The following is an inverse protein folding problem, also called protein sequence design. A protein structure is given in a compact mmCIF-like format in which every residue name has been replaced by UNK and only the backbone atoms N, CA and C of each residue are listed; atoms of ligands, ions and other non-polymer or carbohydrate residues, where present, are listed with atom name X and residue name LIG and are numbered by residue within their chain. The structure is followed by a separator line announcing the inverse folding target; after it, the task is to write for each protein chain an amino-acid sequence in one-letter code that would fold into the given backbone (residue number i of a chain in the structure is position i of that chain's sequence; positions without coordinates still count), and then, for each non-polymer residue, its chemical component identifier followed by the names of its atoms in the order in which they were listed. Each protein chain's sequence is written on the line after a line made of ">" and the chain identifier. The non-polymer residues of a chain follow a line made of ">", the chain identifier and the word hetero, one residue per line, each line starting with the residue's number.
data_IF_992279199190
#
_entry.id   IF_992279199190
#
_cell.length_a   1.000
_cell.length_b   1.000
_cell.length_c   1.000
_cell.angle_alpha   90.00
_cell.angle_beta   90.00
_cell.angle_gamma   90.00
#
_symmetry.space_group_name_H-M   'P 1'
#
loop_
_entity.id
_entity.type
_entity.pdbx_description
1 polymer ?
#
# COMPACT_ATOMS: atom_id res chain seq x y z
N UNK A 1 -24.25 -15.64 -7.00
CA UNK A 1 -24.38 -15.29 -5.49
C UNK A 1 -25.46 -14.63 -5.35
N UNK A 2 -26.07 -14.52 -4.36
CA UNK A 2 -27.03 -13.19 -3.90
C UNK A 2 -26.53 -12.27 -4.12
N UNK A 3 -27.49 -11.07 -4.05
CA UNK A 3 -26.73 -9.70 -3.74
C UNK A 3 -26.38 -9.80 -2.18
N UNK A 4 -25.47 -8.97 -1.54
CA UNK A 4 -25.17 -8.41 -0.20
C UNK A 4 -26.53 -8.23 0.12
N UNK A 5 -26.84 -8.51 1.81
CA UNK A 5 -28.26 -8.20 2.49
C UNK A 5 -27.56 -6.88 2.76
N UNK A 6 -26.48 -6.20 2.56
CA UNK A 6 -26.10 -4.85 3.14
C UNK A 6 -26.94 -3.70 2.89
N UNK A 7 -27.11 -2.54 3.22
CA UNK A 7 -27.56 -1.22 3.63
C UNK A 7 -26.45 -0.42 2.66
N UNK A 8 -27.01 0.16 1.18
CA UNK A 8 -26.49 0.97 0.54
C UNK A 8 -26.36 2.42 0.95
N UNK A 9 -25.06 2.75 1.42
CA UNK A 9 -25.10 4.45 2.17
C UNK A 9 -23.54 4.66 1.17
N UNK A 10 -24.05 5.93 0.77
CA UNK A 10 -22.97 7.19 0.49
C UNK A 10 -21.62 7.04 1.08
N UNK A 11 -20.12 6.96 0.12
CA UNK A 11 -19.12 7.02 0.98
C UNK A 11 -18.96 8.36 1.19
N UNK A 12 -18.67 8.77 2.36
CA UNK A 12 -18.63 9.86 3.36
C UNK A 12 -17.19 10.01 3.20
N UNK A 13 -16.24 9.08 3.64
CA UNK A 13 -14.74 8.80 3.34
C UNK A 13 -13.83 8.98 2.38
N UNK A 14 -12.84 10.59 1.94
CA UNK A 14 -12.02 10.02 0.73
C UNK A 14 -11.60 9.05 0.13
N UNK A 15 -11.80 9.16 -1.29
CA UNK A 15 -11.27 7.49 -1.51
C UNK A 15 -10.07 7.87 -1.67
N UNK A 16 -9.66 6.31 -2.17
CA UNK A 16 -7.61 6.23 -2.52
C UNK A 16 -7.66 6.85 -3.99
N UNK A 17 -6.44 7.54 -3.94
CA UNK A 17 -6.02 8.01 -5.46
C UNK A 17 -4.49 8.17 -5.53
N UNK A 18 -4.45 7.91 -6.47
CA UNK A 18 -2.60 8.53 -7.22
C UNK A 18 -2.49 9.75 -6.49
N UNK A 19 -1.57 9.76 -5.51
CA UNK A 19 -1.38 10.60 -4.53
C UNK A 19 -0.50 11.22 -5.70
N UNK A 20 0.67 10.93 -5.58
CA UNK A 20 2.27 11.62 -6.36
C UNK A 20 2.83 10.00 -6.66
N UNK A 21 3.87 10.72 -7.74
CA UNK A 21 4.86 9.91 -8.34
C UNK A 21 5.72 10.11 -7.86
N UNK A 22 6.62 8.97 -8.02
CA UNK A 22 8.38 8.46 -7.76
C UNK A 22 8.84 8.20 -8.91
N UNK A 23 10.04 8.98 -9.37
CA UNK A 23 11.10 8.27 -9.88
C UNK A 23 11.94 7.22 -9.68
N UNK A 24 11.83 6.40 -9.32
CA UNK A 24 12.61 4.66 -9.01
C UNK A 24 13.97 4.74 -9.85
N UNK A 25 14.82 4.74 -8.82
CA UNK A 25 16.40 4.31 -9.13
C UNK A 25 16.74 2.61 -9.38
N UNK A 26 16.86 2.54 -10.43
CA UNK A 26 17.37 1.11 -10.84
C UNK A 26 19.00 1.06 -10.22
N UNK A 27 18.95 0.13 -9.08
CA UNK A 27 19.91 -0.10 -8.49
C UNK A 27 20.71 -1.32 -8.70
N UNK A 28 20.28 -2.57 -8.97
CA UNK A 28 21.39 -3.54 -9.54
C UNK A 28 20.13 -4.02 -10.60
N UNK A 29 21.43 -4.84 -11.50
CA UNK A 29 20.76 -5.68 -12.47
C UNK A 29 21.83 -7.60 -12.39
N UNK A 30 20.94 -7.88 -12.92
CA UNK A 30 20.84 -9.20 -12.69
C UNK A 30 20.37 -10.37 -13.99
N UNK A 31 20.75 -10.59 -15.28
CA UNK A 31 20.60 -11.23 -16.40
C UNK A 31 19.56 -9.98 -17.05
N UNK A 32 17.83 -10.59 -16.97
CA UNK A 32 16.89 -9.82 -17.58
C UNK A 32 16.24 -9.47 -15.96
N UNK A 33 16.75 -9.04 -14.78
CA UNK A 33 15.83 -8.36 -13.72
C UNK A 33 16.74 -7.39 -13.47
N UNK A 34 15.59 -6.33 -12.77
CA UNK A 34 16.50 -4.97 -12.44
C UNK A 34 15.82 -4.77 -11.25
N UNK A 35 16.25 -4.49 -10.46
CA UNK A 35 16.00 -3.94 -8.60
C UNK A 35 16.22 -2.09 -8.56
N UNK A 36 15.02 -1.95 -8.38
CA UNK A 36 14.46 -0.69 -7.98
C UNK A 36 14.54 0.11 -6.55
N UNK A 37 15.03 1.14 -6.48
CA UNK A 37 14.54 1.29 -4.72
C UNK A 37 14.11 3.02 -5.08
N UNK A 38 12.88 3.43 -4.60
CA UNK A 38 11.96 4.35 -3.99
C UNK A 38 13.01 5.67 -3.20
N UNK A 39 13.19 4.90 -2.64
CA UNK A 39 14.51 5.78 -1.42
C UNK A 39 13.52 6.02 -0.15
N UNK A 40 11.90 5.40 -0.23
CA UNK A 40 11.35 5.34 0.70
C UNK A 40 10.22 4.21 0.83
N UNK A 41 9.84 3.65 1.72
CA UNK A 41 8.46 2.95 1.72
C UNK A 41 7.17 3.66 1.29
N UNK A 42 6.74 3.00 0.42
CA UNK A 42 5.55 4.00 -0.26
C UNK A 42 4.30 3.01 -0.55
N UNK A 43 3.10 3.25 -0.27
CA UNK A 43 2.28 2.12 -0.38
C UNK A 43 1.61 2.62 -2.18
N UNK A 44 1.82 1.97 -3.36
CA UNK A 44 1.23 1.82 -4.64
C UNK A 44 1.88 0.73 -5.40
N UNK A 45 2.39 1.58 -6.97
CA UNK A 45 2.23 0.32 -7.58
C UNK A 45 3.20 0.91 -8.67
N UNK A 46 4.49 0.23 -9.88
CA UNK A 46 4.90 0.70 -10.60
C UNK A 46 3.55 0.48 -12.27
N UNK A 47 4.00 1.78 -12.56
CA UNK A 47 3.75 2.03 -14.30
C UNK A 47 4.83 1.49 -15.48
N UNK A 48 4.99 0.44 -15.75
CA UNK A 48 5.39 -0.01 -17.11
C UNK A 48 5.17 0.16 -18.22
N UNK A 49 6.07 -0.50 -19.06
CA UNK A 49 5.94 -0.10 -20.83
C UNK A 49 7.04 -1.33 -20.92
N UNK A 50 6.33 -2.13 -22.04
CA UNK A 50 7.11 -3.37 -22.30
C UNK A 50 8.19 -2.77 -23.38
N UNK A 51 9.32 -3.27 -23.98
CA UNK A 51 10.24 -2.67 -25.05
C UNK A 51 9.81 -2.97 -26.36
N UNK A 52 10.25 -2.10 -27.02
CA UNK A 52 9.71 -1.84 -28.49
C UNK A 52 9.94 -3.19 -29.23
N UNK A 53 10.69 -4.06 -28.84
CA UNK A 53 11.35 -5.77 -29.30
C UNK A 53 10.44 -7.00 -28.60
N UNK A 54 9.78 -6.49 -28.11
CA UNK A 54 8.77 -7.52 -26.96
C UNK A 54 8.15 -8.36 -28.34
N UNK A 55 7.82 -9.48 -28.08
CA UNK A 55 6.73 -10.47 -29.10
C UNK A 55 5.80 -10.54 -28.03
N UNK A 56 4.85 -11.22 -28.64
CA UNK A 56 3.54 -11.26 -28.07
C UNK A 56 3.75 -12.44 -27.39
N UNK A 57 2.81 -12.80 -26.27
CA UNK A 57 3.24 -13.41 -24.76
C UNK A 57 4.43 -13.47 -23.75
N UNK A 58 5.09 -12.58 -24.60
CA UNK A 58 6.33 -12.59 -23.30
C UNK A 58 5.29 -11.51 -21.93
N UNK A 59 6.12 -11.70 -20.97
CA UNK A 59 6.06 -11.59 -19.47
C UNK A 59 6.53 -10.38 -19.03
N UNK A 60 6.52 -10.09 -18.12
CA UNK A 60 6.94 -8.75 -16.94
C UNK A 60 6.80 -9.03 -15.39
N UNK A 61 7.12 -9.84 -14.90
CA UNK A 61 7.39 -10.05 -13.41
C UNK A 61 7.42 -9.14 -13.09
N UNK A 62 6.69 -8.29 -11.63
CA UNK A 62 7.25 -7.60 -10.71
C UNK A 62 6.92 -8.04 -9.05
N UNK A 63 8.47 -7.29 -8.66
CA UNK A 63 8.01 -7.96 -6.78
C UNK A 63 8.07 -7.27 -6.23
N UNK A 64 7.77 -7.22 -4.75
CA UNK A 64 7.89 -6.35 -3.87
C UNK A 64 8.68 -6.09 -2.57
N UNK A 65 9.47 -5.71 -2.02
CA UNK A 65 9.99 -5.65 -0.24
C UNK A 65 10.33 -4.29 0.33
N UNK A 66 10.15 -4.47 1.31
CA UNK A 66 10.66 -3.71 1.92
C UNK A 66 12.28 -3.44 2.47
N UNK A 67 12.74 -4.37 2.06
CA UNK A 67 14.56 -4.54 2.90
C UNK A 67 14.80 -5.31 1.60
N UNK A 68 16.60 -5.47 1.49
CA UNK A 68 17.12 -6.29 0.51
C UNK A 68 18.04 -7.62 1.28
N UNK A 69 18.12 -8.17 0.94
CA UNK A 69 19.86 -9.14 1.45
C UNK A 69 20.18 -8.63 1.72
N UNK A 70 21.55 -9.29 1.97
CA UNK A 70 22.84 -8.76 2.05
C UNK A 70 23.80 -9.04 0.72
N UNK A 71 23.51 -9.59 -0.43
CA UNK A 71 23.53 -10.32 -1.69
C UNK A 71 22.98 -9.21 -3.03
N UNK A 72 22.14 -7.90 -2.22
CA UNK A 72 21.15 -7.14 -2.92
C UNK A 72 20.13 -7.31 -3.66
N UNK A 73 19.66 -8.93 -3.07
CA UNK A 73 18.24 -9.28 -3.84
C UNK A 73 17.65 -8.93 -3.08
N UNK A 74 15.69 -9.14 -3.10
CA UNK A 74 14.95 -8.50 -2.24
C UNK A 74 14.42 -9.33 -0.96
N UNK A 75 14.48 -8.62 -0.14
CA UNK A 75 14.10 -9.62 1.33
C UNK A 75 13.04 -9.62 1.65
N UNK A 76 12.21 -11.15 0.99
CA UNK A 76 10.81 -11.19 1.07
C UNK A 76 10.40 -11.59 2.43
N UNK A 77 11.38 -11.69 3.42
CA UNK A 77 10.14 -11.61 4.71
C UNK A 77 9.81 -10.64 5.71
N UNK A 78 10.40 -9.33 4.79
CA UNK A 78 9.90 -7.95 4.68
C UNK A 78 8.97 -7.60 4.40
N UNK A 79 8.01 -8.90 3.59
CA UNK A 79 7.17 -8.60 2.53
C UNK A 79 6.02 -9.38 2.94
N UNK A 80 6.19 -10.23 3.91
CA UNK A 80 5.31 -11.76 4.47
C UNK A 80 5.80 -12.80 4.20
N UNK A 81 7.17 -13.44 4.16
CA UNK A 81 7.27 -14.36 3.25
C UNK A 81 7.61 -14.58 2.15
N UNK A 82 7.96 -15.59 1.65
CA UNK A 82 7.99 -16.18 -0.14
C UNK A 82 7.25 -16.56 -0.32
N UNK A 83 5.87 -16.63 -0.25
CA UNK A 83 4.72 -17.77 -0.19
C UNK A 83 3.49 -16.69 0.13
N UNK A 84 3.56 -15.64 0.65
CA UNK A 84 2.82 -14.33 0.60
C UNK A 84 3.33 -13.11 -0.49
N UNK A 85 4.61 -13.69 -1.07
CA UNK A 85 5.48 -12.15 -1.46
C UNK A 85 3.88 -11.71 -2.68
N UNK A 86 4.17 -10.09 -2.49
CA UNK A 86 3.50 -9.52 -3.26
C UNK A 86 4.01 -9.68 -4.54
N UNK A 87 3.44 -9.80 -6.07
CA UNK A 87 3.73 -9.51 -7.07
C UNK A 87 2.70 -9.29 -8.37
N UNK A 88 3.13 -8.87 -9.55
CA UNK A 88 2.66 -8.66 -10.64
C UNK A 88 2.54 -9.44 -11.23
N UNK A 89 2.20 -9.78 -12.74
CA UNK A 89 2.42 -10.36 -14.06
C UNK A 89 1.62 -9.92 -14.81
N UNK A 90 2.65 -8.94 -16.07
CA UNK A 90 2.16 -8.78 -16.92
C UNK A 90 2.50 -9.25 -18.04
N UNK A 91 1.46 -9.52 -19.28
CA UNK A 91 1.61 -10.29 -20.55
C UNK A 91 1.35 -9.12 -22.00
N UNK A 92 2.52 -9.21 -22.45
CA UNK A 92 2.58 -8.76 -23.60
C UNK A 92 1.65 -8.60 -24.67
N UNK A 93 1.44 -7.83 -25.58
CA UNK A 93 0.04 -8.20 -26.44
C UNK A 93 0.80 -6.82 -28.03
N UNK A 94 0.93 -7.46 -28.78
CA UNK A 94 1.37 -6.37 -30.08
C UNK A 94 0.03 -5.19 -29.94
N UNK A 95 -1.41 -5.70 -29.56
CA UNK A 95 -1.99 -4.32 -29.95
C UNK A 95 -2.41 -3.67 -28.82
N UNK A 96 -1.54 -3.42 -27.93
CA UNK A 96 -1.46 -2.94 -26.70
C UNK A 96 0.39 -2.64 -26.36
N UNK A 97 1.26 -2.12 -27.10
CA UNK A 97 2.44 -2.18 -27.06
C UNK A 97 2.98 -0.39 -26.66
N UNK A 98 1.83 0.46 -27.18
CA UNK A 98 2.05 2.01 -26.86
C UNK A 98 1.43 1.99 -25.38
N UNK A 99 0.62 0.82 -24.62
CA UNK A 99 -0.07 1.07 -23.33
C UNK A 99 0.90 1.21 -22.23
N UNK A 100 0.80 1.86 -20.78
CA UNK A 100 1.98 1.99 -19.69
C UNK A 100 0.58 0.84 -18.94
N UNK A 101 1.67 0.19 -18.69
CA UNK A 101 0.70 -1.31 -17.57
C UNK A 101 1.07 -0.67 -16.08
N UNK A 102 -0.40 -1.21 -15.25
CA UNK A 102 -0.04 -0.99 -13.89
C UNK A 102 -1.28 -1.66 -13.28
N UNK A 103 -1.42 -2.13 -12.18
CA UNK A 103 -2.94 -2.71 -11.52
C UNK A 103 -3.88 -2.01 -11.18
N UNK A 104 -5.19 -2.22 -11.68
CA UNK A 104 -5.99 -1.45 -10.84
C UNK A 104 -6.98 -1.98 -9.66
N UNK A 105 -7.06 -2.99 -9.13
CA UNK A 105 -7.33 -4.12 -8.25
C UNK A 105 -6.25 -4.18 -7.36
N UNK A 106 -5.20 -3.57 -6.97
CA UNK A 106 -4.14 -3.82 -6.00
C UNK A 106 -3.13 -2.40 -5.22
N UNK A 107 -2.78 -2.55 -4.35
CA UNK A 107 -1.65 -1.72 -4.32
C UNK A 107 -0.18 -2.68 -3.36
N UNK A 108 0.45 -2.42 -3.48
CA UNK A 108 2.03 -2.61 -2.87
C UNK A 108 2.55 -2.17 -2.32
N UNK A 109 3.05 -2.51 -0.47
CA UNK A 109 3.76 -1.45 -0.28
C UNK A 109 5.30 -2.18 0.07
N UNK A 110 6.10 -1.31 0.12
CA UNK A 110 7.51 -1.45 -0.52
C UNK A 110 8.38 -0.25 -0.47
N UNK A 111 9.87 -0.45 -0.63
CA UNK A 111 10.73 0.83 -0.72
C UNK A 111 11.54 0.03 -2.29
N UNK A 112 11.65 -1.24 -1.84
CA UNK A 112 12.50 -1.57 -2.97
C UNK A 112 11.38 -2.78 -4.40
N UNK A 113 11.61 -2.95 -5.49
CA UNK A 113 10.60 -3.82 -6.47
C UNK A 113 11.79 -4.05 -7.27
N UNK A 114 11.40 -5.58 -7.83
CA UNK A 114 11.97 -5.87 -8.68
C UNK A 114 11.43 -6.27 -10.08
N UNK A 115 12.05 -5.58 -11.54
CA UNK A 115 11.58 -6.21 -12.60
C UNK A 115 11.97 -7.18 -13.49
N UNK A 116 11.57 -8.43 -13.65
CA UNK A 116 12.09 -9.19 -14.45
C UNK A 116 11.41 -9.55 -15.61
N UNK A 117 12.31 -9.18 -16.71
CA UNK A 117 12.00 -9.37 -18.60
C UNK A 117 12.06 -7.81 -18.93
N UNK A 118 11.50 -8.04 -20.44
CA UNK A 118 11.97 -6.90 -21.33
C UNK A 118 10.44 -5.80 -20.55
N UNK A 119 10.70 -5.31 -19.86
CA UNK A 119 9.59 -3.89 -19.47
C UNK A 119 10.57 -2.85 -18.67
N UNK A 120 10.02 -1.71 -19.05
CA UNK A 120 10.68 -0.49 -18.77
C UNK A 120 9.93 0.37 -17.54
N UNK A 121 10.65 0.53 -15.93
CA UNK A 121 9.65 1.34 -15.25
C UNK A 121 9.79 2.60 -15.56
N UNK A 122 8.38 3.91 -15.70
CA UNK A 122 8.32 4.74 -15.73
C UNK A 122 8.37 5.56 -15.16
N UNK A 123 7.37 4.91 -13.87
CA UNK A 123 7.42 5.78 -12.78
C UNK A 123 6.73 4.88 -11.45
N UNK A 124 6.67 5.14 -10.39
CA UNK A 124 5.90 4.35 -8.89
C UNK A 124 4.72 5.47 -8.52
N UNK A 125 3.12 4.86 -8.56
CA UNK A 125 2.50 5.61 -8.39
C UNK A 125 2.08 5.14 -6.77
N UNK A 126 2.06 6.36 -6.04
CA UNK A 126 1.95 6.77 -4.78
C UNK A 126 0.54 6.72 -4.52
N UNK A 127 -0.04 5.24 -3.83
CA UNK A 127 -1.91 5.03 -3.33
C UNK A 127 -1.97 5.15 -2.23
N UNK A 128 -2.93 6.22 -1.52
CA UNK A 128 -3.58 5.95 -0.46
C UNK A 128 -4.90 6.56 -0.43
N UNK A 129 -5.50 6.65 0.66
CA UNK A 129 -7.15 7.39 1.01
C UNK A 129 -6.70 9.04 0.33
N UNK A 130 -7.37 9.76 -0.27
CA UNK A 130 -7.08 11.36 -0.17
C UNK A 130 -7.76 12.05 1.07
N UNK A 131 -6.90 11.73 1.98
CA UNK A 131 -7.02 12.45 3.11
C UNK A 131 -5.72 13.65 3.42
N UNK A 132 -6.14 15.15 3.36
CA UNK A 132 -5.14 16.19 3.86
C UNK A 132 -4.43 15.72 4.78
N UNK A 133 -2.71 16.06 4.33
CA UNK A 133 -1.89 16.34 5.37
C UNK A 133 -2.35 17.75 6.42
N UNK A 134 -2.78 17.92 7.31
CA UNK A 134 -2.90 19.22 8.11
C UNK A 134 -1.68 19.72 9.10
N UNK A 135 -1.02 19.06 9.52
CA UNK A 135 0.02 19.76 10.42
C UNK A 135 1.37 19.98 9.50
N UNK A 136 2.25 21.12 9.98
CA UNK A 136 3.16 21.39 9.31
C UNK A 136 4.34 21.03 10.47
N UNK A 137 5.87 20.31 10.49
CA UNK A 137 6.85 20.22 11.23
C UNK A 137 7.66 20.55 10.66
N UNK A 138 8.79 21.45 11.16
CA UNK A 138 10.18 21.74 10.87
C UNK A 138 10.91 21.33 12.24
N UNK A 139 12.14 21.44 12.31
CA UNK A 139 13.00 21.17 13.20
C UNK A 139 14.65 20.95 12.60
N UNK A 140 15.55 21.79 13.43
CA UNK A 140 16.97 22.08 12.72
C UNK A 140 17.84 20.85 13.34
N UNK A 141 16.99 20.07 13.79
CA UNK A 141 17.67 18.25 14.42
C UNK A 141 17.44 17.15 12.76
N UNK A 142 18.36 16.71 12.56
CA UNK A 142 17.76 16.13 11.49
C UNK A 142 16.72 15.04 11.74
N UNK A 143 17.43 13.86 12.71
CA UNK A 143 16.91 12.81 13.41
C UNK A 143 15.38 13.23 14.02
N UNK A 144 15.06 14.55 14.57
CA UNK A 144 13.78 14.57 14.48
C UNK A 144 12.43 14.85 13.54
N UNK A 145 13.50 15.71 12.52
CA UNK A 145 12.89 15.94 11.07
C UNK A 145 12.66 14.47 10.27
N UNK A 146 13.60 13.81 10.94
CA UNK A 146 13.27 12.28 9.71
C UNK A 146 12.44 11.35 10.27
N UNK A 147 12.03 11.62 11.75
CA UNK A 147 11.23 10.59 13.19
C UNK A 147 9.68 11.44 12.25
N UNK A 148 9.28 12.52 12.16
CA UNK A 148 7.75 13.17 11.83
C UNK A 148 7.60 12.76 10.40
N UNK A 149 8.62 13.04 9.55
CA UNK A 149 8.58 12.35 7.92
C UNK A 149 7.87 11.33 7.84
N UNK A 150 8.59 10.65 8.55
CA UNK A 150 9.02 8.86 8.43
C UNK A 150 7.39 8.96 9.25
N UNK A 151 6.91 9.21 10.27
CA UNK A 151 5.44 8.89 11.06
C UNK A 151 4.25 9.26 9.99
N UNK A 152 4.39 10.68 9.48
CA UNK A 152 3.36 10.95 8.33
C UNK A 152 3.08 10.38 7.14
N UNK A 153 4.20 9.41 6.90
CA UNK A 153 4.28 8.55 5.41
C UNK A 153 3.54 7.00 6.06
N UNK A 154 4.48 6.94 6.85
CA UNK A 154 3.70 5.55 7.69
C UNK A 154 1.71 5.47 7.83
N UNK A 155 1.69 6.65 8.37
CA UNK A 155 0.45 6.75 8.13
C UNK A 155 -0.38 6.72 6.78
N UNK A 156 -0.06 7.51 6.07
CA UNK A 156 -0.50 7.38 4.66
C UNK A 156 -0.56 6.52 3.88
N UNK A 157 0.61 5.49 4.58
CA UNK A 157 0.78 4.43 3.37
C UNK A 157 -0.16 3.03 3.80
N UNK A 158 -0.81 3.47 5.42
CA UNK A 158 -1.78 2.54 6.10
C UNK A 158 -2.99 2.79 6.84
N UNK A 159 -3.36 4.08 5.36
CA UNK A 159 -4.24 4.38 4.92
C UNK A 159 -5.45 3.90 3.85
N UNK A 160 -6.20 3.14 3.60
CA UNK A 160 -6.55 2.53 2.32
C UNK A 160 -8.09 2.09 2.51
N UNK A 161 -8.94 2.24 1.47
CA UNK A 161 -10.00 2.15 1.68
C UNK A 161 -10.95 2.65 2.78
N UNK A 162 -10.59 3.66 3.52
CA UNK A 162 -11.08 4.37 4.95
C UNK A 162 -10.91 3.80 6.12
N UNK A 163 -10.13 2.54 5.90
CA UNK A 163 -9.57 1.91 7.01
C UNK A 163 -8.03 2.10 7.33
N UNK A 164 -7.78 2.44 8.59
CA UNK A 164 -6.43 2.84 9.04
C UNK A 164 -5.76 1.36 9.70
N UNK A 165 -5.10 0.28 8.66
CA UNK A 165 -4.40 -0.57 8.55
C UNK A 165 -3.38 -0.85 9.74
N UNK A 166 -3.25 -2.25 10.13
CA UNK A 166 -1.72 -2.13 10.88
C UNK A 166 -0.20 -2.50 10.12
N UNK A 167 -0.66 -2.62 9.20
CA UNK A 167 0.31 -2.66 8.03
C UNK A 167 -0.12 -2.68 6.79
N UNK A 168 0.59 -2.13 5.60
CA UNK A 168 0.01 -2.15 4.69
C UNK A 168 0.89 -3.39 3.51
N UNK A 169 1.48 -4.00 3.48
CA UNK A 169 2.03 -4.95 2.73
C UNK A 169 1.40 -6.38 3.07
N UNK A 170 1.25 -6.76 4.05
CA UNK A 170 0.92 -8.12 4.61
C UNK A 170 -0.46 -8.51 5.07
N UNK A 171 -0.77 -7.62 6.37
CA UNK A 171 -2.39 -8.03 6.73
C UNK A 171 -3.33 -6.71 6.26
N UNK A 172 -3.19 -5.71 6.23
CA UNK A 172 -4.17 -4.61 5.62
C UNK A 172 -5.20 -5.04 6.17
N UNK A 173 -4.81 -4.87 7.84
CA UNK A 173 -6.24 -5.43 8.62
C UNK A 173 -6.37 -3.76 9.44
N UNK A 174 -7.76 -3.68 9.62
CA UNK A 174 -8.08 -2.33 10.72
C UNK A 174 -8.03 -2.78 12.07
N UNK A 175 -6.73 -3.03 12.75
CA UNK A 175 -7.15 -3.35 13.90
C UNK A 175 -7.06 -2.51 14.89
N UNK A 176 -8.57 -2.49 15.89
CA UNK A 176 -9.07 -1.40 16.56
C UNK A 176 -8.14 -0.90 17.75
N UNK A 177 -6.83 -1.99 18.22
CA UNK A 177 -6.16 -0.95 19.21
C UNK A 177 -4.94 -0.69 18.34
N UNK A 178 -4.58 -0.62 17.60
CA UNK A 178 -3.48 0.38 16.83
C UNK A 178 -4.19 1.27 15.86
N UNK A 179 -5.80 1.43 15.31
CA UNK A 179 -6.27 2.46 15.43
C UNK A 179 -6.55 3.22 16.34
N UNK A 180 -6.79 3.08 17.55
CA UNK A 180 -6.83 3.91 18.80
C UNK A 180 -5.68 4.47 19.38
N UNK A 181 -4.78 3.67 19.03
CA UNK A 181 -3.40 4.03 19.99
C UNK A 181 -3.33 5.38 19.22
N UNK A 182 -2.91 5.19 17.91
CA UNK A 182 -3.02 6.29 16.63
C UNK A 182 -3.66 7.60 16.85
N UNK A 183 -4.96 7.35 16.99
CA UNK A 183 -5.76 8.12 16.60
C UNK A 183 -5.68 9.56 16.66
N UNK A 184 -5.60 9.48 17.90
CA UNK A 184 -4.64 11.11 18.95
C UNK A 184 -3.80 11.85 17.50
N UNK A 185 -2.87 11.44 17.12
CA UNK A 185 -1.94 11.78 16.48
C UNK A 185 -2.12 12.36 15.14
N UNK A 186 -2.77 11.33 14.57
CA UNK A 186 -3.49 10.93 13.40
C UNK A 186 -4.45 12.24 13.14
N UNK A 187 -5.58 12.54 14.12
CA UNK A 187 -6.35 13.45 14.21
C UNK A 187 -5.38 15.04 13.93
N UNK A 188 -4.61 15.14 14.74
CA UNK A 188 -3.38 15.99 15.38
C UNK A 188 -2.62 16.57 13.76
N UNK A 189 -2.09 15.23 12.84
CA UNK A 189 -1.83 15.58 11.44
C UNK A 189 -2.60 15.38 10.42
N UNK A 190 -3.82 14.86 10.57
CA UNK A 190 -4.45 14.82 9.48
C UNK A 190 -5.85 15.22 9.89
N UNK A 191 -6.96 15.38 8.17
CA UNK A 191 -8.33 16.05 8.56
C UNK A 191 -8.51 14.67 8.27
N UNK A 192 -8.64 13.91 9.18
CA UNK A 192 -9.08 12.15 9.47
C UNK A 192 -10.63 12.29 10.35
N UNK A 193 -10.89 13.28 9.86
CA UNK A 193 -12.32 13.40 10.83
C UNK A 193 -13.78 12.23 10.49
N UNK A 194 -13.64 12.42 8.78
CA UNK A 194 -14.84 11.09 7.73
C UNK A 194 -13.90 9.81 8.39
N UNK A 195 -12.88 9.58 8.20
CA UNK A 195 -11.54 8.49 8.04
C UNK A 195 -12.31 7.89 9.82
N UNK A 196 -11.95 8.35 10.62
CA UNK A 196 -12.85 7.77 11.63
C UNK A 196 -14.04 7.90 12.06
N UNK A 197 -15.17 8.75 11.55
CA UNK A 197 -16.45 8.67 11.17
C UNK A 197 -16.98 7.28 10.90
N UNK A 198 -16.03 7.16 9.73
CA UNK A 198 -16.62 5.89 8.80
C UNK A 198 -16.23 4.73 9.50
N UNK A 199 -15.05 4.57 10.05
CA UNK A 199 -14.23 3.45 10.65
C UNK A 199 -15.14 2.92 11.82
N UNK A 200 -15.70 3.74 12.42
CA UNK A 200 -16.07 3.82 13.57
C UNK A 200 -17.27 2.85 13.56
N UNK A 201 -17.87 3.20 12.19
CA UNK A 201 -19.46 2.45 12.12
C UNK A 201 -19.04 1.25 11.81
N UNK A 202 -18.17 1.14 11.00
CA UNK A 202 -17.06 -0.57 10.80
C UNK A 202 -16.94 -1.17 12.04
N UNK A 203 -16.60 -0.35 13.06
CA UNK A 203 -16.52 -1.11 14.51
C UNK A 203 -17.78 -1.20 14.79
N UNK A 204 -18.93 -0.65 14.78
CA UNK A 204 -20.29 -1.15 15.21
C UNK A 204 -20.87 -1.90 14.61
N UNK A 205 -20.75 -2.20 12.82
CA UNK A 205 -21.05 -2.90 12.30
C UNK A 205 -20.70 -4.47 12.97
N UNK A 206 -19.20 -4.39 13.09
CA UNK A 206 -18.49 -5.73 13.15
C UNK A 206 -19.23 -6.17 14.74
N UNK A 207 -19.64 -5.27 15.81
CA UNK A 207 -20.06 -5.52 17.30
C UNK A 207 -20.49 -6.84 17.35
N UNK A 208 -20.40 -7.76 18.05
CA UNK A 208 -21.12 -8.82 18.39
C UNK A 208 -22.77 -8.77 19.26
N UNK A 209 -23.45 -9.16 18.40
CA UNK A 209 -24.97 -7.99 18.27
C UNK A 209 -25.42 -9.42 20.18
N UNK A 210 -24.70 -10.45 20.46
CA UNK A 210 -25.66 -11.36 21.40
C UNK A 210 -24.87 -10.51 23.02
N UNK A 211 -23.40 -10.31 22.85
CA UNK A 211 -22.86 -10.01 24.09
C UNK A 211 -21.83 -8.37 23.42
N UNK A 212 -22.26 -8.08 22.78
CA UNK A 212 -21.45 -6.68 22.66
C UNK A 212 -20.20 -6.67 22.27
N UNK A 213 -19.47 -7.80 22.47
CA UNK A 213 -18.35 -7.74 21.97
C UNK A 213 -17.61 -6.81 20.76
N UNK A 214 -16.53 -5.94 20.97
CA UNK A 214 -15.77 -5.39 20.31
C UNK A 214 -14.62 -6.23 19.00
N UNK A 215 -15.12 -6.78 18.13
CA UNK A 215 -13.66 -7.13 17.40
C UNK A 215 -12.22 -6.74 17.22
N UNK A 216 -11.56 -7.33 17.31
CA UNK A 216 -9.57 -7.29 17.21
C UNK A 216 -9.67 -6.01 15.99
N UNK A 217 -10.37 -6.50 14.85
CA UNK A 217 -10.68 -5.94 13.26
C UNK A 217 -11.75 -5.24 13.13
N UNK A 218 -11.58 -3.99 12.16
CA UNK A 218 -12.58 -3.66 11.50
C UNK A 218 -12.67 -3.16 10.19
N UNK A 219 -13.08 -3.62 9.42
CA UNK A 219 -13.87 -4.70 9.24
C UNK A 219 -13.69 -5.77 9.91
N UNK A 220 -14.50 -6.97 10.59
CA UNK A 220 -13.78 -8.47 10.77
C UNK A 220 -13.46 -9.18 9.67
N UNK A 221 -12.40 -9.05 9.69
CA UNK A 221 -11.79 -10.46 8.69
C UNK A 221 -10.92 -11.50 9.46
N UNK A 222 -10.78 -12.03 10.62
CA UNK A 222 -10.26 -12.39 11.43
C UNK A 222 -8.68 -11.51 11.36
N UNK A 223 -8.11 -12.44 11.79
CA UNK A 223 -6.54 -11.63 12.40
C UNK A 223 -5.95 -12.23 13.37
N UNK A 224 -4.67 -12.14 13.51
CA UNK A 224 -3.40 -12.34 15.16
C UNK A 224 -4.49 -11.73 16.10
N UNK A 225 -5.32 -12.20 17.55
CA UNK A 225 -5.05 -11.72 18.21
C UNK A 225 -3.81 -11.05 19.12
N UNK A 226 -3.54 -9.84 18.56
CA UNK A 226 -2.37 -9.09 20.28
C UNK A 226 -3.84 -8.77 21.09
N UNK A 227 -3.09 -9.24 22.46
CA UNK A 227 -4.17 -9.44 23.89
C UNK A 227 -5.41 -8.27 23.99
#
# INVERSE_FOLDING_TARGET
>A
MPAPLAVLNKQACPVDREIRTIQPKEIYRFGDTAIYDLGENAAGYPKIVFDDNCISDERAFVRFAEELNADGSLNFFSAGMEFRMQRDEFVFSEAHKDYVFHPLFTWHACRYFEVQGRATVKEYAVVHSDIPCICTYHSDDEMLEWIVQTYLRTQQNNIHNCVPSDCPHRERLGYTGDGQLTSGTVMDCFDAKDLYRKWMRDIADSQDIYGGHVEHTAPFYGGGGGP
#
